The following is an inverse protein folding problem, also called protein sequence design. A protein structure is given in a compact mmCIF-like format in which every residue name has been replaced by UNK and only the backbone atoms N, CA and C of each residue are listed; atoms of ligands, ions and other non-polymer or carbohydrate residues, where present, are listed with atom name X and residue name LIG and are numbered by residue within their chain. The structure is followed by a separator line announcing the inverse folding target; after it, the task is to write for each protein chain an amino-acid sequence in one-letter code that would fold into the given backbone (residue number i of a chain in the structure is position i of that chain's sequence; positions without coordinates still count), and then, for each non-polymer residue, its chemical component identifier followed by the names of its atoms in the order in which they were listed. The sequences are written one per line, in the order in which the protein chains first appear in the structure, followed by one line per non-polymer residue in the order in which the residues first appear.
data_IF_249843684770
#
_entry.id   IF_249843684770
#
_cell.length_a   1.000
_cell.length_b   1.000
_cell.length_c   1.000
_cell.angle_alpha   90.00
_cell.angle_beta   90.00
_cell.angle_gamma   90.00
#
_symmetry.space_group_name_H-M   'P 1'
#
loop_
_entity.id
_entity.type
_entity.pdbx_description
1 polymer ?
#
# COMPACT_ATOMS: atom_id res chain seq x y z
N UNK A 1 -24.45 -58.51 6.43
CA UNK A 1 -24.63 -58.97 7.88
C UNK A 1 -25.48 -57.93 8.38
N UNK A 2 -26.37 -57.90 9.08
CA UNK A 2 -27.26 -57.19 9.65
C UNK A 2 -26.54 -56.63 11.45
N UNK A 3 -25.96 -55.78 11.44
CA UNK A 3 -25.20 -55.19 13.17
C UNK A 3 -26.94 -55.04 13.40
N UNK A 4 -27.36 -55.12 14.74
CA UNK A 4 -28.16 -54.48 15.31
C UNK A 4 -27.19 -53.30 16.66
N UNK A 5 -28.14 -52.12 16.55
CA UNK A 5 -27.20 -50.83 16.64
C UNK A 5 -27.45 -51.10 18.74
N UNK A 6 -28.03 -51.98 19.03
CA UNK A 6 -28.32 -52.57 20.14
C UNK A 6 -26.89 -53.52 20.67
N UNK A 7 -26.20 -53.74 19.55
CA UNK A 7 -24.78 -54.73 19.73
C UNK A 7 -22.88 -53.66 19.79
N UNK A 8 -23.70 -52.54 19.81
CA UNK A 8 -22.71 -51.63 19.23
C UNK A 8 -22.07 -50.99 20.78
N UNK A 9 -20.84 -50.85 21.16
CA UNK A 9 -20.29 -50.07 21.76
C UNK A 9 -20.43 -48.87 21.91
N UNK A 10 -20.21 -47.29 22.77
CA UNK A 10 -20.46 -46.09 21.94
C UNK A 10 -19.90 -45.79 21.32
N UNK A 11 -18.22 -46.03 21.54
CA UNK A 11 -16.78 -45.93 20.82
C UNK A 11 -17.58 -45.93 19.20
N UNK A 12 -17.68 -46.93 19.23
CA UNK A 12 -18.51 -47.83 17.23
C UNK A 12 -19.38 -46.91 16.97
N UNK A 13 -20.19 -46.64 18.00
CA UNK A 13 -21.17 -46.17 17.21
C UNK A 13 -20.99 -44.49 17.23
N UNK A 14 -20.34 -43.80 18.05
CA UNK A 14 -19.41 -42.50 17.57
C UNK A 14 -18.68 -42.26 16.03
N UNK A 15 -17.70 -43.22 15.99
CA UNK A 15 -17.04 -43.49 14.64
C UNK A 15 -18.14 -43.72 13.76
N UNK A 16 -19.69 -44.18 13.32
CA UNK A 16 -20.22 -44.71 12.29
C UNK A 16 -21.07 -43.00 11.90
N UNK A 17 -21.13 -42.53 13.23
CA UNK A 17 -21.83 -41.33 13.12
C UNK A 17 -20.46 -40.16 12.69
N UNK A 18 -19.48 -39.91 13.08
CA UNK A 18 -18.44 -39.31 12.52
C UNK A 18 -18.22 -39.46 11.27
N UNK A 19 -18.10 -40.73 10.91
CA UNK A 19 -17.66 -41.28 9.33
C UNK A 19 -19.06 -40.40 8.50
N UNK A 20 -20.35 -40.96 8.65
CA UNK A 20 -21.59 -40.55 8.34
C UNK A 20 -22.20 -39.15 7.92
N UNK A 21 -21.26 -38.22 8.82
CA UNK A 21 -21.20 -36.62 9.04
C UNK A 21 -20.08 -36.07 8.39
N UNK A 22 -18.89 -36.58 8.80
CA UNK A 22 -17.88 -36.36 7.17
C UNK A 22 -18.25 -36.63 5.88
N UNK A 23 -18.78 -37.44 5.50
CA UNK A 23 -19.13 -38.42 4.24
C UNK A 23 -20.59 -37.26 3.64
N UNK A 24 -21.44 -37.15 4.74
CA UNK A 24 -22.56 -36.19 4.35
C UNK A 24 -21.51 -34.20 4.04
N UNK A 25 -20.65 -33.94 4.76
CA UNK A 25 -20.25 -32.48 4.56
C UNK A 25 -19.69 -32.27 3.77
N UNK A 26 -18.83 -34.08 2.97
CA UNK A 26 -17.76 -33.82 1.92
C UNK A 26 -18.89 -33.91 0.46
N UNK A 27 -19.66 -34.51 0.99
CA UNK A 27 -21.38 -34.47 -0.19
C UNK A 27 -21.59 -33.36 -0.40
N UNK A 28 -21.95 -31.99 0.15
CA UNK A 28 -22.60 -30.97 0.43
C UNK A 28 -21.52 -29.77 0.41
N UNK A 29 -20.33 -30.05 0.95
CA UNK A 29 -19.16 -28.80 0.79
C UNK A 29 -17.91 -29.28 0.09
N UNK A 30 -17.96 -29.91 -0.75
CA UNK A 30 -16.60 -30.55 -1.07
C UNK A 30 -16.71 -30.20 -2.67
N UNK A 31 -15.69 -29.57 -2.79
CA UNK A 31 -15.37 -28.82 -4.50
C UNK A 31 -16.65 -30.01 -5.76
N UNK A 32 -16.86 -28.83 -5.86
CA UNK A 32 -17.73 -29.79 -7.44
C UNK A 32 -16.93 -30.25 -8.58
N UNK A 33 -15.85 -29.24 -8.63
CA UNK A 33 -14.55 -29.78 -9.74
C UNK A 33 -13.90 -30.42 -9.06
N UNK A 34 -13.22 -31.17 -8.42
CA UNK A 34 -12.61 -32.10 -7.69
C UNK A 34 -11.94 -33.36 -8.39
N UNK A 35 -10.94 -33.30 -9.42
CA UNK A 35 -10.54 -34.21 -9.86
C UNK A 35 -11.02 -34.10 -11.78
N UNK A 36 -11.55 -32.73 -11.86
CA UNK A 36 -11.91 -32.61 -13.42
C UNK A 36 -10.55 -32.04 -13.95
N UNK A 37 -10.36 -32.20 -14.99
CA UNK A 37 -8.79 -31.70 -15.97
C UNK A 37 -9.30 -30.42 -16.80
N UNK A 38 -8.57 -29.52 -16.70
CA UNK A 38 -8.87 -27.79 -17.31
C UNK A 38 -9.12 -28.32 -18.97
N UNK A 39 -9.99 -28.55 -19.34
CA UNK A 39 -10.07 -27.99 -20.78
C UNK A 39 -9.22 -27.23 -21.55
N UNK A 40 -8.47 -27.25 -22.81
CA UNK A 40 -6.62 -26.48 -23.70
C UNK A 40 -7.79 -25.18 -23.18
N UNK A 41 -8.90 -24.88 -24.24
CA UNK A 41 -9.04 -23.18 -24.14
C UNK A 41 -9.72 -22.62 -22.84
N UNK A 42 -10.09 -23.98 -21.41
CA UNK A 42 -10.34 -22.82 -20.47
C UNK A 42 -8.45 -22.81 -19.89
N UNK A 43 -7.31 -23.55 -19.68
CA UNK A 43 -6.24 -23.43 -19.76
C UNK A 43 -5.55 -22.40 -20.10
N UNK A 44 -5.64 -22.39 -21.26
CA UNK A 44 -5.07 -21.39 -22.57
C UNK A 44 -5.77 -19.71 -22.43
N UNK A 45 -6.99 -19.81 -21.86
CA UNK A 45 -7.78 -18.62 -21.53
C UNK A 45 -6.83 -18.15 -19.58
N UNK A 46 -6.77 -19.08 -18.60
CA UNK A 46 -5.99 -18.82 -17.84
C UNK A 46 -4.75 -18.48 -18.00
N UNK A 47 -3.74 -18.79 -18.79
CA UNK A 47 -2.72 -18.71 -19.03
C UNK A 47 -2.58 -17.46 -19.66
N UNK A 48 -3.10 -16.89 -20.51
CA UNK A 48 -3.24 -15.61 -21.17
C UNK A 48 -4.03 -14.68 -19.44
N UNK A 49 -4.60 -14.95 -18.76
CA UNK A 49 -4.85 -13.92 -17.75
C UNK A 49 -4.10 -14.43 -16.66
N UNK A 50 -2.91 -14.90 -16.74
CA UNK A 50 -1.98 -15.31 -15.79
C UNK A 50 -0.93 -14.65 -15.95
N UNK A 51 -0.20 -14.67 -17.62
CA UNK A 51 0.68 -13.78 -18.31
C UNK A 51 0.06 -12.53 -18.36
N UNK A 52 -1.03 -11.79 -18.58
CA UNK A 52 -1.60 -10.48 -18.21
C UNK A 52 -1.32 -10.07 -17.11
N UNK A 53 -1.64 -11.03 -16.03
CA UNK A 53 -1.74 -10.69 -14.57
C UNK A 53 0.23 -10.63 -14.20
N UNK A 54 0.84 -11.60 -14.31
CA UNK A 54 2.38 -11.27 -14.40
C UNK A 54 3.10 -10.08 -15.17
N UNK A 55 2.49 -9.92 -16.27
CA UNK A 55 2.91 -8.65 -17.36
C UNK A 55 2.08 -7.37 -16.35
N UNK A 56 0.53 -7.71 -15.94
CA UNK A 56 0.11 -6.36 -14.92
C UNK A 56 0.79 -6.34 -13.32
N UNK A 57 2.08 -6.67 -14.15
CA UNK A 57 2.62 -6.38 -11.92
C UNK A 57 1.53 -5.88 -10.91
N UNK A 58 0.60 -6.41 -10.41
CA UNK A 58 0.25 -6.05 -8.80
C UNK A 58 -1.51 -5.89 -9.19
N UNK A 59 -2.30 -6.42 -8.53
CA UNK A 59 -3.51 -6.05 -8.10
C UNK A 59 -3.19 -5.16 -7.52
N UNK A 60 -3.97 -3.77 -7.41
CA UNK A 60 -4.02 -2.09 -7.14
C UNK A 60 -3.53 -2.61 -5.73
N UNK A 61 -2.66 -2.22 -5.44
CA UNK A 61 -2.42 -2.00 -3.70
C UNK A 61 -3.24 -1.33 -3.41
N UNK A 62 -4.16 -1.52 -2.30
CA UNK A 62 -4.69 -0.52 -1.72
C UNK A 62 -4.09 1.09 -1.67
N UNK A 63 -4.63 1.93 -2.39
CA UNK A 63 -3.44 3.02 -2.81
C UNK A 63 -4.15 4.04 -1.39
N UNK A 64 -3.40 4.13 -1.12
CA UNK A 64 -3.25 5.58 0.10
C UNK A 64 -3.68 6.60 -0.76
N UNK A 65 -4.44 7.45 0.24
CA UNK A 65 -5.09 8.82 -0.45
C UNK A 65 -4.12 9.57 0.62
N UNK A 66 -3.57 10.87 0.74
CA UNK A 66 -3.05 11.70 1.39
C UNK A 66 -3.61 12.80 0.41
N UNK A 67 -3.31 14.23 1.05
CA UNK A 67 -3.44 15.39 0.67
C UNK A 67 -1.20 16.70 1.13
N UNK A 68 -1.82 17.14 0.16
CA UNK A 68 -0.58 18.07 0.44
C UNK A 68 -0.49 19.19 1.64
N UNK A 69 0.27 19.63 1.87
CA UNK A 69 -0.10 20.76 3.00
C UNK A 69 -0.94 21.72 2.55
N UNK A 70 -1.09 21.95 1.36
CA UNK A 70 -2.35 22.66 0.34
C UNK A 70 -3.71 22.14 0.16
N UNK A 71 -3.86 21.17 0.61
CA UNK A 71 -4.97 20.38 0.37
C UNK A 71 -5.08 19.64 -1.08
N UNK A 72 -4.01 19.55 -1.43
CA UNK A 72 -4.28 19.21 -3.00
C UNK A 72 -4.22 17.24 -2.59
N UNK A 73 -4.84 16.47 -3.18
CA UNK A 73 -4.77 14.62 -2.73
C UNK A 73 -3.96 14.32 -3.92
N UNK A 74 -3.86 12.99 -3.73
CA UNK A 74 -2.42 12.53 -4.10
C UNK A 74 -2.36 10.92 -3.83
N UNK A 75 -2.36 9.87 -4.50
CA UNK A 75 -2.21 8.34 -4.17
C UNK A 75 -0.93 8.35 -3.88
N UNK A 76 -0.07 7.42 -2.84
CA UNK A 76 0.91 6.86 -2.78
C UNK A 76 0.63 5.51 -2.40
N UNK A 77 2.10 4.74 -2.42
CA UNK A 77 1.74 3.47 -2.32
C UNK A 77 3.54 3.22 -1.57
N UNK A 78 4.01 2.16 -0.91
CA UNK A 78 5.37 2.13 -0.51
C UNK A 78 6.03 0.99 -1.20
N UNK A 79 6.92 1.40 -2.03
CA UNK A 79 7.66 -0.28 -2.19
C UNK A 79 9.22 -0.32 -1.95
N UNK A 80 9.30 -1.41 -1.54
CA UNK A 80 10.98 -1.24 -1.40
C UNK A 80 11.63 0.12 -0.51
N UNK A 81 10.59 0.01 0.80
CA UNK A 81 10.91 1.57 1.12
C UNK A 81 11.12 3.03 0.62
N UNK A 82 10.92 2.78 -0.63
CA UNK A 82 10.64 3.82 -1.75
C UNK A 82 8.86 4.21 -1.47
N UNK A 83 8.68 5.44 -1.76
CA UNK A 83 7.51 6.37 -1.99
C UNK A 83 7.56 6.48 -3.42
N UNK A 84 6.50 5.54 -3.87
CA UNK A 84 5.93 6.16 -5.23
C UNK A 84 4.08 6.85 -5.28
N UNK A 85 4.39 7.75 -5.79
CA UNK A 85 3.11 8.76 -5.69
C UNK A 85 3.16 8.82 -6.98
N UNK A 86 1.63 9.14 -6.97
CA UNK A 86 0.65 9.40 -8.06
C UNK A 86 -0.08 10.66 -7.77
N UNK A 87 0.54 11.99 -8.24
CA UNK A 87 -0.59 12.91 -8.41
C UNK A 87 -1.96 12.78 -8.75
N UNK A 88 -2.44 13.85 -8.77
CA UNK A 88 -4.18 13.85 -9.40
C UNK A 88 -3.95 14.85 -10.61
N UNK A 89 -4.64 14.88 -11.34
CA UNK A 89 -5.05 15.38 -12.27
C UNK A 89 -5.92 17.05 -11.42
N UNK A 90 -5.94 18.14 -12.46
CA UNK A 90 -6.72 19.45 -11.76
C UNK A 90 -7.86 19.08 -10.97
N UNK A 91 -8.97 18.01 -11.05
CA UNK A 91 -10.27 18.36 -10.25
C UNK A 91 -10.08 16.84 -8.86
N UNK A 92 -8.38 16.45 -8.67
CA UNK A 92 -8.24 16.06 -7.65
C UNK A 92 -9.16 14.46 -7.36
N UNK A 93 -9.44 14.23 -8.81
CA UNK A 93 -10.06 13.12 -8.53
C UNK A 93 -9.94 11.93 -9.12
N UNK A 94 -8.79 12.00 -10.39
CA UNK A 94 -8.15 10.41 -10.50
C UNK A 94 -6.34 11.08 -11.02
N UNK A 95 -5.70 9.95 -10.60
CA UNK A 95 -4.37 10.08 -10.68
C UNK A 95 -3.71 10.64 -12.38
N UNK A 96 -2.95 11.44 -12.46
CA UNK A 96 -2.92 12.32 -13.57
C UNK A 96 -1.98 11.55 -14.45
N UNK A 97 -1.82 9.95 -14.40
CA UNK A 97 -0.90 9.36 -15.51
C UNK A 97 0.38 9.24 -15.06
N UNK A 98 1.13 10.68 -14.08
CA UNK A 98 2.52 10.89 -14.17
C UNK A 98 2.70 9.72 -12.69
N UNK A 99 3.95 9.06 -12.78
CA UNK A 99 4.54 8.58 -11.71
C UNK A 99 5.38 9.13 -10.47
N UNK A 100 5.77 9.66 -9.64
CA UNK A 100 7.02 10.16 -8.98
C UNK A 100 7.81 9.34 -7.86
N UNK A 101 8.95 8.47 -8.08
CA UNK A 101 9.65 7.95 -7.37
C UNK A 101 10.60 8.46 -6.38
N UNK A 102 10.18 8.62 -4.73
CA UNK A 102 11.01 9.25 -4.36
C UNK A 102 11.51 7.96 -3.26
N UNK A 103 13.14 7.86 -3.42
CA UNK A 103 14.22 7.13 -2.80
C UNK A 103 14.16 7.41 -1.08
N UNK A 104 14.16 6.25 -0.59
CA UNK A 104 14.19 5.96 1.28
C UNK A 104 15.12 6.54 1.51
N UNK A 105 16.59 6.97 0.87
CA UNK A 105 17.57 7.30 1.30
C UNK A 105 17.21 9.22 1.16
N UNK A 106 16.48 9.37 0.03
CA UNK A 106 15.93 10.79 0.18
C UNK A 106 15.18 11.22 1.50
N UNK A 107 13.89 10.64 1.69
CA UNK A 107 13.26 10.57 2.90
C UNK A 107 13.87 10.68 4.18
N UNK A 108 15.08 9.95 4.15
CA UNK A 108 15.77 9.65 5.41
C UNK A 108 16.66 10.93 5.83
N UNK A 109 17.20 11.42 4.28
CA UNK A 109 18.06 13.16 4.69
C UNK A 109 16.84 13.79 4.96
N UNK A 110 15.53 14.04 4.50
CA UNK A 110 14.74 15.04 4.88
C UNK A 110 14.41 14.72 6.52
N UNK A 111 14.05 13.51 7.29
CA UNK A 111 14.39 13.29 8.52
C UNK A 111 15.39 13.96 9.36
N UNK A 112 16.27 13.33 8.73
CA UNK A 112 17.65 13.81 9.56
C UNK A 112 17.71 15.35 9.82
N UNK A 113 17.24 16.20 8.42
CA UNK A 113 17.44 17.67 8.44
C UNK A 113 16.59 18.62 9.35
N UNK A 114 15.34 17.68 9.53
CA UNK A 114 14.08 18.08 10.08
C UNK A 114 14.84 18.02 11.33
N UNK A 115 14.65 16.70 12.22
CA UNK A 115 15.24 16.74 13.51
C UNK A 115 16.55 17.19 13.96
N UNK A 116 17.51 17.53 12.93
CA UNK A 116 18.72 18.27 12.99
C UNK A 116 18.38 19.76 13.38
N UNK A 117 17.32 20.36 12.53
CA UNK A 117 17.20 21.77 12.83
C UNK A 117 15.89 22.07 14.18
N UNK A 118 14.84 20.98 14.30
CA UNK A 118 13.92 21.27 15.42
C UNK A 118 12.74 22.18 14.42
N UNK A 119 12.63 22.96 13.85
CA UNK A 119 12.23 23.73 13.07
C UNK A 119 12.82 24.65 11.57
N UNK A 120 12.25 23.75 10.61
CA UNK A 120 12.76 24.19 9.41
C UNK A 120 11.86 24.35 7.93
N UNK A 121 12.01 25.82 7.50
CA UNK A 121 10.93 25.84 6.27
C UNK A 121 11.51 24.93 5.03
N UNK A 122 10.18 24.59 4.87
CA UNK A 122 9.52 23.37 3.82
C UNK A 122 10.53 24.42 2.37
N UNK A 123 10.03 25.12 1.88
CA UNK A 123 10.18 25.58 0.37
C UNK A 123 10.39 24.64 -0.48
N UNK A 124 9.19 24.29 -0.86
CA UNK A 124 8.90 23.44 -1.94
C UNK A 124 8.87 23.73 -3.05
N UNK A 125 9.27 24.93 -3.67
CA UNK A 125 9.31 25.37 -5.23
C UNK A 125 10.76 24.58 -5.72
N UNK A 126 10.01 24.30 -6.93
CA UNK A 126 10.89 23.46 -7.73
C UNK A 126 12.29 24.70 -8.31
N UNK A 127 12.09 25.42 -8.85
CA UNK A 127 13.03 26.75 -9.79
C UNK A 127 13.42 27.86 -8.32
N UNK A 128 12.85 27.74 -7.31
CA UNK A 128 13.32 29.11 -6.56
C UNK A 128 13.06 28.58 -5.10
N UNK A 129 13.68 27.39 -4.11
CA UNK A 129 13.31 27.24 -3.21
C UNK A 129 13.82 28.27 -1.86
N UNK A 130 13.28 28.47 -0.57
CA UNK A 130 13.56 29.49 0.21
C UNK A 130 14.98 29.04 0.74
N UNK A 131 15.87 29.93 1.08
CA UNK A 131 17.11 29.75 1.38
C UNK A 131 16.65 29.58 3.08
N UNK A 132 18.09 28.37 3.16
CA UNK A 132 18.24 27.85 4.12
C UNK A 132 17.07 26.43 4.39
N UNK A 133 16.34 26.12 3.47
CA UNK A 133 14.83 25.85 3.47
C UNK A 133 15.53 24.06 3.14
N UNK A 134 14.10 23.20 3.75
CA UNK A 134 14.56 21.78 3.27
C UNK A 134 14.45 21.88 1.66
N UNK A 135 14.29 22.79 1.10
CA UNK A 135 13.78 22.50 -0.26
C UNK A 135 15.31 22.61 -1.02
N UNK A 136 15.68 23.95 -0.90
CA UNK A 136 17.36 24.24 -1.24
C UNK A 136 18.18 23.22 -0.62
N UNK A 137 18.33 22.69 0.30
CA UNK A 137 19.42 21.41 0.91
C UNK A 137 18.96 20.09 0.19
N UNK A 138 17.72 19.90 -0.42
CA UNK A 138 17.51 18.59 -1.64
C UNK A 138 17.95 18.88 -2.81
N UNK A 139 17.57 20.48 -3.35
CA UNK A 139 18.51 20.76 -4.40
C UNK A 139 19.39 20.79 -4.97
N UNK A 140 20.64 21.10 -3.53
CA UNK A 140 22.15 20.64 -3.30
C UNK A 140 22.49 19.46 -3.33
N UNK A 141 21.63 18.63 -3.04
CA UNK A 141 21.28 16.84 -3.23
C UNK A 141 21.08 16.57 -4.35
N UNK A 142 21.02 17.42 -5.62
CA UNK A 142 20.44 16.87 -6.93
C UNK A 142 19.17 16.66 -6.67
N UNK A 143 18.13 16.43 -5.73
CA UNK A 143 17.02 16.49 -5.60
C UNK A 143 15.60 17.48 -5.90
N UNK A 144 14.43 17.07 -6.37
CA UNK A 144 13.58 18.24 -6.95
C UNK A 144 13.15 18.57 -5.26
N UNK A 145 12.67 19.41 -5.02
CA UNK A 145 11.95 20.35 -3.59
C UNK A 145 10.43 19.84 -3.85
N UNK A 146 9.91 19.93 -5.11
CA UNK A 146 9.02 19.48 -5.27
C UNK A 146 8.54 18.21 -4.24
N UNK A 147 9.51 17.44 -3.74
CA UNK A 147 9.26 16.15 -3.23
C UNK A 147 8.60 16.21 -2.00
N UNK A 148 9.10 17.34 -1.02
CA UNK A 148 8.86 18.03 0.44
C UNK A 148 6.67 17.63 0.07
N UNK A 149 6.30 18.02 -1.12
CA UNK A 149 5.12 18.28 -1.13
C UNK A 149 4.43 16.50 -0.85
N UNK A 150 4.54 16.34 -0.96
CA UNK A 150 4.52 14.37 -0.61
C UNK A 150 4.99 13.40 0.34
N UNK A 151 6.48 13.99 0.67
CA UNK A 151 7.28 13.05 1.98
C UNK A 151 6.25 14.24 3.31
N UNK A 152 6.28 15.37 3.40
CA UNK A 152 5.84 16.02 4.48
C UNK A 152 4.45 15.67 5.12
N UNK A 153 3.27 15.50 4.27
CA UNK A 153 2.23 14.58 4.72
C UNK A 153 2.29 13.17 5.04
N UNK A 154 3.22 12.23 4.56
CA UNK A 154 3.70 11.12 4.52
C UNK A 154 4.25 10.82 5.95
N UNK A 155 5.10 12.19 6.33
CA UNK A 155 6.25 12.00 7.43
C UNK A 155 5.17 12.39 8.79
N UNK A 156 4.00 13.35 8.56
CA UNK A 156 2.91 13.99 9.51
C UNK A 156 1.97 12.88 10.21
N UNK A 157 1.96 12.31 9.20
CA UNK A 157 0.97 10.75 9.12
C UNK A 157 1.28 9.84 10.24
N UNK A 158 2.97 9.91 10.24
CA UNK A 158 3.66 9.07 11.01
C UNK A 158 3.90 9.73 12.36
N UNK A 159 3.00 10.50 12.47
CA UNK A 159 3.78 11.84 13.68
C UNK A 159 5.12 12.26 13.94
N UNK A 160 5.81 12.34 12.91
CA UNK A 160 7.38 12.22 13.00
C UNK A 160 7.55 13.95 12.46
N UNK A 161 6.67 14.56 12.49
CA UNK A 161 6.58 16.29 11.85
C UNK A 161 4.87 16.94 11.40
N UNK A 162 5.29 18.56 12.19
CA UNK A 162 4.15 19.31 12.19
C UNK A 162 4.21 20.41 11.45
N UNK A 163 3.60 20.51 10.12
CA UNK A 163 3.78 21.48 9.20
C UNK A 163 3.06 22.68 9.44
N UNK A 164 3.21 24.16 9.74
CA UNK A 164 2.07 24.82 10.10
C UNK A 164 2.66 26.12 9.12
N UNK A 165 1.82 26.97 8.66
CA UNK A 165 1.83 27.86 7.40
C UNK A 165 2.52 29.24 8.89
N UNK A 166 3.61 30.01 7.43
CA UNK A 166 4.16 31.36 8.45
C UNK A 166 4.18 32.44 7.16
N UNK A 167 3.56 32.88 6.99
CA UNK A 167 3.55 34.25 6.20
C UNK A 167 3.08 33.81 4.65
N UNK A 168 4.11 33.39 3.60
CA UNK A 168 4.10 32.84 2.46
C UNK A 168 4.20 31.64 2.24
N UNK A 169 4.90 30.80 3.40
CA UNK A 169 5.46 29.73 3.28
C UNK A 169 5.07 28.92 4.05
N UNK A 170 5.61 27.26 4.02
CA UNK A 170 5.05 26.23 5.34
C UNK A 170 6.57 26.29 6.12
N UNK A 171 6.41 26.02 7.41
CA UNK A 171 7.53 25.58 8.60
C UNK A 171 7.44 24.17 8.63
N UNK A 172 8.11 23.45 9.34
CA UNK A 172 7.92 22.14 9.41
C UNK A 172 8.83 21.88 10.80
N UNK A 173 7.88 21.36 11.64
CA UNK A 173 8.20 21.68 13.21
C UNK A 173 8.55 19.86 13.63
N UNK A 174 9.72 19.53 13.89
CA UNK A 174 9.67 18.38 14.72
C UNK A 174 8.79 17.81 15.22
N UNK A 175 8.27 16.68 16.33
CA UNK A 175 7.65 16.68 16.80
C UNK A 175 8.57 14.98 17.54
N UNK A 176 8.62 15.30 18.53
CA UNK A 176 9.72 14.46 20.03
C UNK A 176 8.53 13.13 19.78
N UNK A 177 8.75 11.72 19.09
CA UNK A 177 8.02 10.64 19.45
C UNK A 177 8.15 10.28 20.90
#
# INVERSE_FOLDING_TARGET
MSARVAELTVDELTQIIQDAVEQKLSEMLGDPDEGLELREEIEARLRRSSEVERRRAKGIPAQKVAATVTGKRFYYETISEDLIVYPTDRDGLKPSGSRIRIPSHTIDFIRAEIRKAGEIAMGANRDNPSPASLGEKLRQQGKSPQFLCYVIPFLTKEGFCTPFKEGRGYVIRYTRP
#
